data_IF_537456222044
#
_entry.id   IF_537456222044
#
_cell.length_a   1.000
_cell.length_b   1.000
_cell.length_c   1.000
_cell.angle_alpha   90.00
_cell.angle_beta   90.00
_cell.angle_gamma   90.00
#
_symmetry.space_group_name_H-M   'P 1'
#
loop_
_entity.id
_entity.type
_entity.pdbx_description
1 polymer ?
#
# COMPACT_ATOMS: atom_id res chain seq x y z
N UNK A 1 31.42 -65.64 -70.41
CA UNK A 1 31.48 -65.63 -69.41
C UNK A 1 31.29 -64.69 -68.13
N UNK A 2 30.25 -65.23 -67.09
CA UNK A 2 30.47 -65.55 -65.71
C UNK A 2 30.78 -64.12 -64.90
N UNK A 3 30.04 -63.63 -63.90
CA UNK A 3 29.69 -64.34 -62.84
C UNK A 3 28.43 -63.18 -62.42
N UNK A 4 26.96 -64.03 -62.07
CA UNK A 4 25.97 -63.79 -61.26
C UNK A 4 26.21 -62.60 -60.06
N UNK A 5 25.14 -61.76 -59.26
CA UNK A 5 25.16 -61.69 -58.09
C UNK A 5 23.90 -61.55 -57.39
N UNK A 6 22.75 -62.20 -56.95
CA UNK A 6 21.20 -61.65 -56.85
C UNK A 6 21.45 -61.04 -54.92
N UNK A 7 20.55 -60.46 -54.38
CA UNK A 7 19.88 -60.92 -53.14
C UNK A 7 18.97 -59.28 -53.30
N UNK A 8 17.82 -58.83 -53.41
CA UNK A 8 16.48 -59.03 -52.74
C UNK A 8 16.44 -58.17 -51.68
N UNK A 9 15.14 -57.22 -51.78
CA UNK A 9 14.34 -56.36 -50.97
C UNK A 9 13.84 -55.70 -51.67
N UNK A 10 12.57 -55.82 -51.24
CA UNK A 10 11.38 -55.61 -51.04
C UNK A 10 11.14 -53.64 -50.90
N UNK A 11 10.29 -53.00 -50.98
CA UNK A 11 9.00 -52.27 -51.98
C UNK A 11 8.78 -51.64 -51.38
N UNK A 12 7.75 -50.90 -51.92
CA UNK A 12 6.68 -49.57 -52.44
C UNK A 12 7.11 -48.58 -52.38
N UNK A 13 6.53 -47.46 -53.39
CA UNK A 13 6.79 -46.00 -53.26
C UNK A 13 5.14 -45.60 -52.20
N UNK A 14 5.37 -44.61 -51.85
CA UNK A 14 4.45 -43.98 -50.93
C UNK A 14 4.70 -42.65 -50.84
N UNK A 15 4.18 -41.36 -51.52
CA UNK A 15 3.95 -40.04 -51.54
C UNK A 15 4.18 -39.49 -50.39
N UNK A 16 5.51 -38.61 -50.18
CA UNK A 16 5.55 -37.74 -49.06
C UNK A 16 5.08 -36.78 -48.68
N UNK A 17 3.59 -36.05 -48.84
CA UNK A 17 3.08 -34.75 -48.63
C UNK A 17 4.25 -34.30 -47.96
N UNK A 18 4.69 -33.44 -47.59
CA UNK A 18 5.24 -31.56 -47.03
C UNK A 18 3.98 -31.39 -46.19
N UNK A 19 3.84 -31.63 -45.42
CA UNK A 19 2.99 -30.85 -44.70
C UNK A 19 3.95 -29.73 -44.41
N UNK A 20 3.27 -28.40 -44.29
CA UNK A 20 3.92 -27.08 -43.93
C UNK A 20 3.24 -27.21 -42.75
N UNK A 21 3.78 -27.71 -41.54
CA UNK A 21 3.00 -27.42 -40.14
C UNK A 21 3.03 -25.50 -39.99
N UNK A 22 2.13 -25.11 -40.23
CA UNK A 22 1.62 -23.85 -39.99
C UNK A 22 1.80 -23.83 -38.39
N UNK A 23 3.27 -23.28 -37.86
CA UNK A 23 2.86 -22.92 -36.43
C UNK A 23 2.57 -21.62 -35.93
N UNK A 24 0.93 -21.76 -36.35
CA UNK A 24 0.57 -20.93 -35.21
C UNK A 24 0.01 -20.79 -34.17
N UNK A 25 0.65 -19.72 -33.47
CA UNK A 25 1.38 -19.44 -32.00
C UNK A 25 -0.02 -19.73 -30.78
N UNK A 26 0.46 -20.76 -30.25
CA UNK A 26 -0.41 -21.02 -28.90
C UNK A 26 -0.56 -20.28 -27.95
N UNK A 27 -1.84 -19.36 -28.01
CA UNK A 27 -1.99 -18.32 -27.25
C UNK A 27 -1.78 -19.13 -25.38
N UNK A 28 -0.45 -18.42 -25.21
CA UNK A 28 0.17 -18.73 -23.99
C UNK A 28 -0.91 -18.36 -22.69
N UNK A 29 -0.95 -19.65 -22.27
CA UNK A 29 -2.46 -19.63 -21.03
C UNK A 29 -1.72 -19.02 -19.81
N UNK A 30 -0.65 -19.00 -20.16
CA UNK A 30 0.28 -18.32 -18.55
C UNK A 30 1.74 -17.70 -18.81
N UNK A 31 2.17 -16.78 -18.43
CA UNK A 31 3.51 -16.08 -18.39
C UNK A 31 4.14 -17.19 -17.33
N UNK A 32 5.17 -17.53 -17.83
CA UNK A 32 6.59 -18.29 -17.36
C UNK A 32 7.42 -17.29 -16.16
N UNK A 33 7.75 -18.04 -15.29
CA UNK A 33 8.59 -16.30 -14.52
C UNK A 33 9.85 -16.13 -15.14
N UNK A 34 10.85 -16.76 -15.41
CA UNK A 34 11.86 -15.91 -16.45
C UNK A 34 11.16 -15.49 -17.31
N UNK A 35 10.09 -15.26 -18.28
CA UNK A 35 9.42 -14.22 -18.85
C UNK A 35 9.19 -12.69 -18.60
N UNK A 36 8.89 -13.34 -17.18
CA UNK A 36 8.54 -11.56 -16.34
C UNK A 36 9.93 -11.05 -15.79
N UNK A 37 10.46 -11.84 -15.63
CA UNK A 37 11.83 -11.47 -15.65
C UNK A 37 12.56 -10.26 -17.10
N UNK A 38 12.38 -11.07 -17.75
CA UNK A 38 12.96 -10.56 -18.97
C UNK A 38 11.84 -9.10 -19.19
N UNK A 39 10.59 -9.43 -18.99
CA UNK A 39 9.18 -8.03 -19.69
C UNK A 39 10.11 -6.87 -18.31
N UNK A 40 10.72 -7.37 -17.22
CA UNK A 40 10.88 -6.13 -16.55
C UNK A 40 12.27 -5.69 -16.80
N UNK A 41 12.85 -6.67 -17.46
CA UNK A 41 14.37 -5.64 -17.47
C UNK A 41 14.28 -5.24 -19.16
N UNK A 42 13.07 -5.36 -19.85
CA UNK A 42 12.93 -4.76 -21.24
C UNK A 42 12.37 -3.25 -21.41
N UNK A 43 11.80 -3.30 -20.18
CA UNK A 43 11.28 -1.40 -19.00
C UNK A 43 12.15 -1.08 -18.67
N UNK A 44 13.22 -1.57 -18.33
CA UNK A 44 14.69 -0.56 -18.09
C UNK A 44 14.78 0.38 -18.62
N UNK A 45 15.30 1.76 -18.32
CA UNK A 45 16.02 2.48 -18.77
C UNK A 45 17.32 1.54 -19.54
N UNK A 46 18.26 1.92 -20.21
CA UNK A 46 19.66 1.30 -19.99
C UNK A 46 20.04 1.20 -19.35
N UNK A 47 20.94 0.34 -18.97
CA UNK A 47 22.00 0.29 -17.43
C UNK A 47 22.35 -1.37 -17.70
N UNK A 48 23.19 -1.53 -16.56
CA UNK A 48 23.26 -3.32 -16.45
C UNK A 48 22.31 -3.83 -15.57
N UNK A 49 22.33 -5.12 -15.69
CA UNK A 49 21.58 -5.99 -15.14
C UNK A 49 22.03 -6.99 -14.48
N UNK A 50 21.38 -7.82 -13.55
CA UNK A 50 21.84 -9.11 -12.91
C UNK A 50 21.00 -9.64 -12.08
N UNK A 51 21.38 -11.11 -11.82
CA UNK A 51 20.41 -11.79 -10.46
C UNK A 51 18.89 -11.66 -11.04
N UNK A 52 18.49 -11.76 -12.40
CA UNK A 52 17.04 -11.70 -12.62
C UNK A 52 16.22 -12.70 -12.38
N UNK A 53 15.09 -12.56 -11.67
CA UNK A 53 14.05 -13.65 -11.38
C UNK A 53 12.47 -13.22 -11.71
N UNK A 54 11.74 -14.36 -11.47
CA UNK A 54 10.68 -14.15 -11.47
C UNK A 54 9.69 -14.95 -11.07
N UNK A 55 8.62 -14.89 -10.14
CA UNK A 55 7.39 -15.92 -10.88
C UNK A 55 6.25 -15.62 -12.03
N UNK A 56 6.09 -16.55 -12.36
CA UNK A 56 4.83 -16.88 -13.47
C UNK A 56 3.73 -16.42 -13.00
N UNK A 57 2.42 -16.50 -13.72
CA UNK A 57 0.89 -16.18 -13.32
C UNK A 57 0.37 -17.36 -12.66
N UNK A 58 0.75 -18.82 -12.54
CA UNK A 58 0.49 -20.22 -11.96
C UNK A 58 1.17 -19.85 -10.58
N UNK A 59 1.67 -18.59 -9.81
CA UNK A 59 1.98 -18.56 -8.52
C UNK A 59 1.08 -18.34 -7.45
N UNK A 60 0.67 -18.91 -6.72
CA UNK A 60 -0.16 -18.71 -5.87
C UNK A 60 -0.13 -17.61 -5.32
N UNK A 61 1.23 -17.16 -4.81
CA UNK A 61 1.63 -15.49 -4.73
C UNK A 61 1.13 -13.98 -5.40
N UNK A 62 1.04 -14.72 -6.84
CA UNK A 62 0.99 -13.87 -7.62
C UNK A 62 2.18 -13.89 -8.90
N UNK A 63 1.82 -12.98 -9.83
CA UNK A 63 3.05 -12.85 -11.02
C UNK A 63 4.26 -11.62 -10.19
N UNK A 64 5.31 -11.90 -10.10
CA UNK A 64 6.12 -11.02 -9.72
C UNK A 64 7.42 -11.17 -10.74
N UNK A 65 8.84 -10.46 -10.51
CA UNK A 65 9.65 -9.75 -11.17
C UNK A 65 10.96 -8.90 -10.08
N UNK A 66 12.05 -9.85 -9.79
CA UNK A 66 13.31 -9.03 -9.58
C UNK A 66 14.67 -9.15 -10.06
N UNK A 67 15.22 -8.36 -10.52
CA UNK A 67 16.42 -7.72 -10.85
C UNK A 67 17.42 -6.50 -10.09
N UNK A 68 18.41 -7.00 -10.04
CA UNK A 68 19.51 -6.13 -9.84
C UNK A 68 20.10 -5.43 -11.27
N UNK A 69 19.94 -3.47 -10.45
CA UNK A 69 19.73 -2.81 -11.53
C UNK A 69 20.58 -1.39 -11.53
N UNK A 70 21.63 -1.63 -12.52
CA UNK A 70 22.99 -0.15 -12.39
C UNK A 70 23.17 0.76 -13.43
N UNK A 71 22.09 1.95 -13.03
CA UNK A 71 22.54 3.21 -14.27
C UNK A 71 23.94 3.45 -14.25
N UNK A 72 24.87 3.07 -14.19
CA UNK A 72 26.56 3.58 -13.65
C UNK A 72 26.87 3.99 -12.22
N UNK A 73 25.87 4.02 -11.24
CA UNK A 73 26.02 4.44 -9.43
C UNK A 73 26.24 3.17 -8.69
N UNK A 74 26.63 1.67 -8.95
CA UNK A 74 26.33 0.28 -8.62
C UNK A 74 25.09 -0.22 -8.55
N UNK A 75 25.04 -1.22 -8.02
CA UNK A 75 23.64 -2.13 -8.13
C UNK A 75 22.49 -1.81 -6.93
N UNK A 76 21.21 -1.58 -7.34
CA UNK A 76 19.92 -1.55 -6.50
C UNK A 76 19.03 -2.42 -7.03
N UNK A 77 18.32 -3.08 -6.39
CA UNK A 77 17.09 -3.87 -6.19
C UNK A 77 15.96 -2.81 -6.92
N UNK A 78 15.74 -3.74 -7.81
CA UNK A 78 13.79 -3.27 -8.43
C UNK A 78 13.13 -4.75 -8.59
N UNK A 79 12.40 -4.34 -7.81
CA UNK A 79 11.22 -5.56 -8.21
C UNK A 79 9.85 -5.01 -8.76
N UNK A 80 8.88 -5.58 -9.26
CA UNK A 80 7.79 -5.47 -9.81
C UNK A 80 6.72 -6.95 -9.14
N UNK A 81 5.83 -6.36 -9.68
CA UNK A 81 4.38 -7.29 -9.45
C UNK A 81 3.12 -7.19 -10.15
N UNK A 82 2.37 -8.00 -10.40
CA UNK A 82 1.32 -8.01 -11.14
C UNK A 82 0.40 -8.62 -10.74
N UNK A 83 -1.02 -8.16 -10.69
CA UNK A 83 -2.03 -8.70 -10.07
C UNK A 83 -3.64 -8.40 -10.39
N UNK A 84 -4.65 -8.68 -9.26
CA UNK A 84 -5.64 -7.78 -9.21
C UNK A 84 -6.00 -7.64 -8.07
N UNK A 85 -6.66 -6.39 -7.78
CA UNK A 85 -7.22 -6.71 -6.38
C UNK A 85 -8.44 -6.93 -6.18
N UNK A 86 -8.50 -7.66 -5.06
CA UNK A 86 -9.98 -8.58 -4.41
C UNK A 86 -11.31 -6.98 -4.18
N UNK A 87 -12.02 -6.87 -4.75
CA UNK A 87 -12.71 -5.54 -4.24
C UNK A 87 -12.83 -4.22 -5.05
N UNK A 88 -13.44 -3.72 -4.06
CA UNK A 88 -13.54 -2.13 -4.46
C UNK A 88 -12.13 -1.20 -4.64
N UNK A 89 -12.11 -0.52 -5.60
CA UNK A 89 -9.95 0.18 -5.81
C UNK A 89 -10.42 1.08 -4.47
N UNK A 90 -11.60 1.75 -3.91
CA UNK A 90 -11.62 2.66 -2.82
C UNK A 90 -10.45 2.99 -2.26
N UNK A 91 -9.73 2.24 -1.83
CA UNK A 91 -8.48 1.96 -0.35
C UNK A 91 -7.30 2.16 -1.10
N UNK A 92 -6.79 2.40 -2.64
CA UNK A 92 -5.66 2.14 -3.31
C UNK A 92 -5.35 3.88 -3.18
N UNK A 93 -4.48 4.32 -2.52
CA UNK A 93 -4.11 5.46 -2.36
C UNK A 93 -2.44 5.95 -1.96
N UNK A 94 -2.55 7.20 -1.16
CA UNK A 94 -1.12 7.20 -0.30
C UNK A 94 -0.95 6.75 1.00
N UNK A 95 -0.62 6.29 1.49
CA UNK A 95 -0.29 5.95 2.56
C UNK A 95 -0.15 6.80 3.89
N UNK A 96 -0.91 6.19 4.74
CA UNK A 96 -1.18 7.60 5.91
C UNK A 96 0.15 8.14 6.90
N UNK A 97 0.44 9.10 6.83
CA UNK A 97 1.97 9.55 7.21
C UNK A 97 1.78 9.58 8.95
N UNK A 98 0.95 9.49 9.85
CA UNK A 98 0.86 9.05 11.54
C UNK A 98 1.78 7.43 11.24
N UNK A 99 1.56 7.08 10.39
CA UNK A 99 2.16 5.55 10.63
C UNK A 99 3.28 5.58 9.86
N UNK A 100 3.37 6.66 8.33
CA UNK A 100 4.53 6.14 7.73
C UNK A 100 4.75 8.05 7.54
N UNK A 101 6.00 8.15 8.44
CA UNK A 101 5.87 9.67 8.84
C UNK A 101 7.14 10.23 8.02
N UNK A 102 7.94 9.64 7.37
CA UNK A 102 8.82 9.94 6.02
C UNK A 102 8.37 9.73 4.83
N UNK A 103 6.76 9.16 4.72
CA UNK A 103 6.39 9.32 2.96
C UNK A 103 5.84 10.37 2.41
N UNK A 104 6.46 10.27 1.07
CA UNK A 104 5.94 11.46 0.23
C UNK A 104 5.44 10.94 -1.19
N UNK A 105 4.29 11.42 -0.92
CA UNK A 105 2.98 10.28 -1.78
C UNK A 105 2.97 11.63 -2.45
N UNK A 106 1.90 11.04 -3.90
CA UNK A 106 1.18 11.56 -4.98
C UNK A 106 0.36 10.43 -5.31
N UNK A 107 -1.19 11.45 -5.42
CA UNK A 107 -2.19 9.85 -6.22
C UNK A 107 -2.83 11.10 -6.96
N UNK A 108 -2.86 10.42 -8.32
CA UNK A 108 -3.51 10.78 -9.20
C UNK A 108 -4.33 9.91 -10.42
N UNK A 109 -5.50 10.72 -10.89
CA UNK A 109 -6.18 9.74 -11.91
C UNK A 109 -5.59 10.02 -13.00
N UNK A 110 -5.28 9.03 -14.43
CA UNK A 110 -4.73 9.05 -15.48
C UNK A 110 -5.70 8.92 -16.44
N UNK A 111 -5.58 9.43 -17.92
CA UNK A 111 -6.21 10.13 -18.73
C UNK A 111 -7.61 8.98 -19.11
N UNK A 112 -7.24 7.32 -19.01
CA UNK A 112 -8.04 6.49 -18.96
C UNK A 112 -8.77 6.17 -18.09
N UNK A 113 -8.62 6.79 -16.44
CA UNK A 113 -9.42 6.61 -15.50
C UNK A 113 -8.71 5.88 -14.35
N UNK A 114 -7.38 5.26 -14.97
CA UNK A 114 -6.21 4.39 -13.81
C UNK A 114 -6.18 5.54 -13.05
N UNK A 115 -6.25 4.81 -11.65
CA UNK A 115 -5.22 5.79 -10.60
C UNK A 115 -3.48 5.29 -10.37
N UNK A 116 -3.02 6.44 -10.24
CA UNK A 116 -1.57 6.27 -10.45
C UNK A 116 -1.29 6.94 -8.76
N UNK A 117 -0.54 6.03 -7.82
CA UNK A 117 0.25 6.36 -6.92
C UNK A 117 1.55 6.21 -6.72
N UNK A 118 2.57 7.67 -6.10
CA UNK A 118 3.75 7.30 -6.33
C UNK A 118 4.37 7.99 -5.40
N UNK A 119 5.07 6.89 -4.56
CA UNK A 119 5.94 7.72 -3.16
C UNK A 119 7.88 7.04 -3.59
N UNK A 120 7.85 7.84 -2.26
CA UNK A 120 9.38 8.33 -1.68
C UNK A 120 8.99 7.62 0.09
N UNK A 121 9.96 6.96 0.34
CA UNK A 121 10.23 6.85 1.80
C UNK A 121 11.56 6.04 1.81
N UNK A 122 11.06 5.17 3.10
CA UNK A 122 12.01 3.55 3.50
C UNK A 122 11.81 2.70 3.58
N UNK A 123 12.35 1.49 3.80
CA UNK A 123 12.00 0.18 3.57
C UNK A 123 10.92 0.14 4.84
N UNK A 124 11.61 0.47 6.22
CA UNK A 124 11.03 0.71 7.55
C UNK A 124 10.86 2.18 7.51
N UNK A 125 9.58 2.23 7.64
CA UNK A 125 8.80 3.38 7.66
C UNK A 125 8.85 4.63 8.38
N UNK A 126 9.56 4.18 9.94
CA UNK A 126 10.28 4.76 10.91
C UNK A 126 10.95 4.87 11.04
N UNK A 127 12.26 4.09 10.56
CA UNK A 127 13.95 4.62 10.39
C UNK A 127 14.02 5.22 9.18
N UNK A 128 14.40 6.34 9.37
CA UNK A 128 15.14 7.17 8.04
C UNK A 128 16.69 6.82 8.08
N UNK A 129 17.23 5.61 8.66
CA UNK A 129 18.61 5.22 8.41
C UNK A 129 18.46 3.63 7.53
N UNK A 130 17.21 2.84 7.53
CA UNK A 130 17.09 2.05 6.31
C UNK A 130 17.43 2.29 5.39
N UNK A 131 17.33 1.45 4.09
CA UNK A 131 17.22 1.81 2.77
C UNK A 131 16.13 2.60 2.28
N UNK A 132 16.37 3.42 1.44
CA UNK A 132 15.16 4.06 0.71
C UNK A 132 14.39 3.40 -0.27
N UNK A 133 13.11 3.54 -0.52
CA UNK A 133 12.43 2.41 -0.99
C UNK A 133 11.46 3.68 -1.51
N UNK A 134 11.40 3.47 -3.11
CA UNK A 134 10.61 4.48 -4.00
C UNK A 134 9.80 3.52 -5.03
N UNK A 135 8.58 3.81 -4.91
CA UNK A 135 7.75 2.69 -5.83
C UNK A 135 6.78 3.82 -7.10
N UNK A 136 5.82 3.27 -7.77
CA UNK A 136 4.95 3.57 -8.50
C UNK A 136 4.09 2.20 -8.50
N UNK A 137 2.70 3.21 -8.12
CA UNK A 137 1.78 1.67 -8.26
C UNK A 137 0.30 2.30 -9.73
N UNK A 138 -0.04 1.58 -10.68
CA UNK A 138 -0.93 1.27 -11.35
C UNK A 138 -2.19 0.48 -11.08
N UNK A 139 -3.07 1.21 -10.55
CA UNK A 139 -4.43 0.54 -10.62
C UNK A 139 -5.47 0.87 -11.68
N UNK A 140 -5.70 -0.23 -12.56
CA UNK A 140 -7.02 0.26 -13.38
C UNK A 140 -8.36 0.31 -12.73
N UNK A 141 -9.47 0.39 -13.37
CA UNK A 141 -10.81 0.65 -12.65
C UNK A 141 -11.22 -1.06 -12.62
N UNK A 142 -11.30 -1.34 -13.01
CA UNK A 142 -11.68 -3.43 -13.07
C UNK A 142 -10.50 -4.08 -11.91
N UNK A 143 -9.86 -3.19 -11.16
CA UNK A 143 -8.20 -3.74 -10.03
C UNK A 143 -7.33 -4.55 -10.63
N UNK A 144 -7.15 -4.00 -11.71
CA UNK A 144 -5.87 -4.44 -12.58
C UNK A 144 -4.79 -3.77 -11.81
N UNK A 145 -3.80 -4.33 -11.06
CA UNK A 145 -2.49 -3.73 -10.17
C UNK A 145 -1.57 -4.13 -10.97
N UNK A 146 -0.48 -2.63 -11.49
CA UNK A 146 0.74 -3.25 -11.67
C UNK A 146 1.86 -2.14 -10.28
N UNK A 147 2.35 -2.85 -9.76
CA UNK A 147 3.60 -2.19 -8.71
C UNK A 147 4.71 -2.59 -9.14
N UNK A 148 5.49 -1.46 -9.34
CA UNK A 148 6.65 -1.01 -9.24
C UNK A 148 8.20 -0.51 -8.03
N UNK A 149 8.74 -1.14 -7.78
CA UNK A 149 9.41 -0.70 -6.77
C UNK A 149 11.47 -0.53 -6.56
N UNK A 150 11.95 0.51 -5.82
CA UNK A 150 13.22 0.13 -5.67
C UNK A 150 13.55 0.64 -4.83
N UNK A 151 14.89 0.27 -4.35
CA UNK A 151 15.57 -0.18 -2.91
C UNK A 151 16.96 0.52 -3.30
N UNK A 152 17.10 1.57 -2.18
CA UNK A 152 18.71 1.30 -2.42
C UNK A 152 19.52 0.51 -1.60
N UNK A 153 20.74 0.48 -1.83
CA UNK A 153 21.47 -0.75 -1.02
C UNK A 153 21.39 -0.15 0.26
N UNK A 154 21.51 -1.43 1.01
CA UNK A 154 21.93 -1.53 2.50
C UNK A 154 23.07 -0.48 2.93
N UNK A 155 22.95 0.32 4.08
CA UNK A 155 24.23 1.35 4.43
C UNK A 155 25.62 0.83 4.34
N UNK A 156 26.34 1.01 3.44
CA UNK A 156 27.80 0.46 3.96
C UNK A 156 27.58 -0.66 2.80
N UNK A 157 26.67 -0.89 1.94
CA UNK A 157 26.80 -2.36 0.81
C UNK A 157 26.97 -2.11 0.05
N UNK A 158 26.96 -0.40 -0.63
CA UNK A 158 27.43 0.03 -2.11
C UNK A 158 28.52 -0.50 -2.67
N UNK A 159 28.41 -0.54 -3.59
CA UNK A 159 29.74 -1.17 -4.47
C UNK A 159 30.82 -0.09 -4.35
N UNK A 160 30.63 1.28 -4.32
CA UNK A 160 31.28 2.49 -3.99
C UNK A 160 31.09 3.21 -3.14
N UNK A 161 30.05 2.97 -2.05
CA UNK A 161 29.68 3.10 -0.76
C UNK A 161 29.39 4.44 -1.05
N UNK A 162 28.65 5.04 -1.84
CA UNK A 162 28.36 6.34 -2.13
C UNK A 162 26.79 6.51 -2.70
N UNK A 163 26.09 5.79 -3.38
CA UNK A 163 24.85 5.05 -3.17
C UNK A 163 23.99 5.19 -2.36
N UNK A 164 23.26 6.37 -1.99
CA UNK A 164 21.81 6.88 -0.67
C UNK A 164 20.83 6.39 -2.03
N UNK A 165 20.46 6.51 -3.16
CA UNK A 165 19.23 6.40 -3.54
C UNK A 165 19.06 5.19 -4.30
N UNK A 166 17.54 4.84 -4.31
CA UNK A 166 16.89 3.87 -5.12
C UNK A 166 17.92 4.52 -6.86
N UNK A 167 18.05 2.94 -7.67
CA UNK A 167 18.67 3.12 -8.82
C UNK A 167 17.79 3.70 -9.46
N UNK A 168 16.00 3.30 -9.61
CA UNK A 168 15.04 4.41 -10.32
C UNK A 168 14.41 5.22 -9.84
N UNK A 169 14.47 6.60 -10.39
CA UNK A 169 13.28 7.49 -10.37
C UNK A 169 11.56 6.68 -10.01
N UNK A 170 10.96 7.92 -9.35
CA UNK A 170 9.57 7.41 -9.27
C UNK A 170 9.30 7.62 -11.13
N UNK A 171 9.84 8.79 -11.78
CA UNK A 171 9.30 9.07 -12.99
C UNK A 171 9.78 7.65 -14.11
N UNK A 172 11.03 6.68 -13.90
CA UNK A 172 11.15 5.84 -14.38
C UNK A 172 10.02 4.53 -14.12
N UNK A 173 10.14 4.22 -13.00
CA UNK A 173 8.85 3.21 -12.23
C UNK A 173 7.57 3.77 -12.68
N UNK A 174 7.04 4.59 -12.96
CA UNK A 174 6.07 5.58 -13.37
C UNK A 174 5.81 4.81 -14.73
N UNK A 175 6.56 5.00 -15.91
CA UNK A 175 7.28 4.42 -16.65
C UNK A 175 6.98 2.75 -16.99
N UNK A 176 7.86 2.11 -15.97
CA UNK A 176 7.31 0.72 -15.48
C UNK A 176 6.29 0.25 -15.78
N UNK A 177 5.27 1.03 -14.47
CA UNK A 177 3.83 0.22 -14.63
C UNK A 177 3.05 0.70 -15.66
N UNK A 178 3.22 1.38 -16.24
CA UNK A 178 2.85 2.19 -17.36
C UNK A 178 2.58 1.08 -18.71
N UNK A 179 3.66 0.63 -18.73
CA UNK A 179 4.21 -0.08 -19.42
C UNK A 179 3.03 -0.66 -20.58
N UNK A 180 3.02 -1.17 -21.68
CA UNK A 180 2.01 -1.43 -22.07
C UNK A 180 2.72 -3.52 -22.45
N UNK A 181 3.64 -3.49 -22.10
CA UNK A 181 4.40 -4.81 -21.57
C UNK A 181 3.57 -6.04 -20.76
N UNK A 182 2.82 -5.24 -19.76
CA UNK A 182 1.66 -5.91 -18.88
C UNK A 182 0.52 -6.07 -19.02
N UNK A 183 0.18 -5.69 -20.31
CA UNK A 183 -1.42 -6.30 -20.53
C UNK A 183 -1.46 -7.48 -21.03
N UNK A 184 -0.45 -7.95 -21.96
CA UNK A 184 -0.67 -9.37 -21.87
C UNK A 184 -0.39 -10.46 -20.50
N UNK A 185 0.23 -9.53 -19.60
CA UNK A 185 0.23 -10.56 -18.36
C UNK A 185 -0.57 -10.28 -17.89
N UNK A 186 -1.42 -9.34 -17.49
CA UNK A 186 -3.23 -9.23 -16.41
C UNK A 186 -4.16 -9.73 -17.37
N UNK A 187 -3.96 -10.21 -18.60
CA UNK A 187 -4.93 -10.84 -19.53
C UNK A 187 -4.94 -12.00 -18.96
N UNK A 188 -3.97 -12.55 -19.03
CA UNK A 188 -3.83 -14.60 -18.31
C UNK A 188 -3.71 -14.23 -16.60
N UNK A 189 -4.22 -13.39 -15.84
CA UNK A 189 -3.89 -13.64 -14.73
C UNK A 189 -5.18 -13.94 -14.23
N UNK A 190 -5.49 -15.24 -13.07
CA UNK A 190 -6.72 -15.88 -12.66
C UNK A 190 -7.53 -14.01 -12.44
N UNK A 191 -8.86 -14.37 -12.83
CA UNK A 191 -9.56 -13.35 -12.02
C UNK A 191 -9.77 -13.56 -10.48
N UNK A 192 -10.29 -12.11 -9.82
CA UNK A 192 -9.73 -12.37 -8.23
C UNK A 192 -11.14 -13.13 -7.56
N UNK A 193 -10.78 -14.01 -6.80
CA UNK A 193 -11.62 -14.56 -6.30
C UNK A 193 -13.01 -13.68 -5.25
N UNK A 194 -13.87 -13.64 -5.49
CA UNK A 194 -14.82 -12.32 -5.19
C UNK A 194 -14.37 -12.55 -3.57
N UNK A 195 -14.48 -11.06 -3.46
CA UNK A 195 -13.56 -10.53 -1.77
C UNK A 195 -14.62 -12.00 -1.31
N UNK A 196 -14.20 -12.37 -0.28
CA UNK A 196 -14.82 -13.43 0.41
C UNK A 196 -15.59 -12.40 1.46
N UNK A 197 -17.01 -12.95 1.72
CA UNK A 197 -17.96 -12.87 2.35
C UNK A 197 -17.50 -12.51 3.69
N UNK A 198 -16.68 -11.15 4.25
CA UNK A 198 -16.71 -10.75 5.57
C UNK A 198 -18.22 -11.72 6.64
N UNK A 199 -17.60 -12.36 7.46
CA UNK A 199 -18.74 -12.21 8.12
C UNK A 199 -19.78 -11.01 8.31
N UNK A 200 -21.07 -10.98 8.46
CA UNK A 200 -21.58 -9.68 8.46
C UNK A 200 -21.68 -9.59 10.10
N UNK A 201 -20.83 -9.65 11.18
CA UNK A 201 -20.58 -9.60 12.03
C UNK A 201 -19.65 -8.42 12.02
N UNK A 202 -19.91 -7.16 12.70
CA UNK A 202 -19.85 -6.02 13.04
C UNK A 202 -19.65 -5.21 11.89
N UNK A 203 -20.21 -4.93 10.95
CA UNK A 203 -20.13 -3.70 9.48
C UNK A 203 -19.87 -2.43 10.17
N UNK A 204 -18.49 -2.07 10.22
CA UNK A 204 -18.13 -0.70 10.04
C UNK A 204 -18.21 0.11 8.47
N UNK A 205 -18.67 0.95 9.23
CA UNK A 205 -18.96 1.96 7.83
C UNK A 205 -18.38 3.48 8.05
N UNK A 206 -17.09 3.94 7.52
CA UNK A 206 -16.47 5.09 7.18
C UNK A 206 -17.90 5.90 7.22
N UNK A 207 -17.92 7.05 7.80
CA UNK A 207 -19.18 7.64 7.51
C UNK A 207 -18.84 9.10 7.36
N UNK A 208 -17.38 9.29 7.05
CA UNK A 208 -17.01 11.25 7.26
C UNK A 208 -16.14 11.19 6.06
N UNK A 209 -16.01 12.07 5.00
CA UNK A 209 -14.72 12.20 3.93
C UNK A 209 -13.55 12.78 4.66
N UNK A 210 -12.19 12.12 4.45
CA UNK A 210 -10.75 13.01 5.04
C UNK A 210 -10.61 14.51 5.33
N UNK A 211 -11.21 15.23 4.07
CA UNK A 211 -11.54 16.32 4.10
C UNK A 211 -11.91 17.01 5.15
N UNK A 212 -13.34 16.63 5.18
CA UNK A 212 -14.31 16.69 6.60
C UNK A 212 -14.20 16.95 7.58
N UNK A 213 -13.27 15.28 7.73
CA UNK A 213 -13.04 15.18 9.34
C UNK A 213 -11.60 15.98 9.35
N UNK A 214 -11.00 16.80 8.99
CA UNK A 214 -10.00 17.53 8.78
C UNK A 214 -9.81 19.00 9.44
N UNK A 215 -11.48 19.51 8.38
CA UNK A 215 -12.06 20.61 8.90
C UNK A 215 -12.33 20.81 10.08
N UNK A 216 -13.08 20.10 10.53
CA UNK A 216 -14.15 19.98 11.67
C UNK A 216 -13.28 19.80 12.82
N UNK A 217 -11.92 19.17 12.57
CA UNK A 217 -10.57 18.80 14.11
C UNK A 217 -10.34 20.27 13.73
N UNK A 218 -9.92 20.92 13.00
CA UNK A 218 -8.97 22.14 12.92
C UNK A 218 -10.10 23.51 13.37
N UNK A 219 -11.22 23.26 13.35
CA UNK A 219 -12.21 24.71 13.60
C UNK A 219 -12.24 23.73 15.39
N UNK A 220 -12.31 22.78 15.92
CA UNK A 220 -12.13 22.44 17.07
C UNK A 220 -11.06 22.74 18.12
N UNK A 221 -9.69 22.85 17.28
CA UNK A 221 -8.56 23.20 17.96
C UNK A 221 -8.24 24.35 18.29
N UNK A 222 -7.59 24.13 20.00
CA UNK A 222 -7.04 25.86 20.32
C UNK A 222 -6.60 26.19 19.34
N UNK A 223 -6.94 27.59 19.49
CA UNK A 223 -6.38 28.40 18.38
C UNK A 223 -4.32 28.70 18.50
N UNK A 224 -3.94 28.01 19.76
CA UNK A 224 -2.77 28.29 19.77
C UNK A 224 -2.01 27.05 19.14
N UNK A 225 -2.38 26.37 18.56
CA UNK A 225 -1.73 25.09 17.75
C UNK A 225 -1.43 25.52 16.70
N UNK A 226 -0.33 25.36 16.07
CA UNK A 226 -0.03 25.07 14.87
C UNK A 226 0.00 23.53 14.00
N UNK A 227 -0.72 23.82 12.97
CA UNK A 227 -1.13 22.61 12.31
C UNK A 227 -0.30 22.11 11.23
N UNK A 228 0.61 21.43 11.25
CA UNK A 228 2.33 21.12 10.66
C UNK A 228 2.02 20.24 9.40
N UNK A 229 1.50 18.86 9.39
CA UNK A 229 1.24 18.20 8.79
C UNK A 229 -0.11 17.66 8.31
N UNK A 230 -0.85 17.10 7.40
CA UNK A 230 -2.34 16.36 7.34
C UNK A 230 -2.37 15.37 6.45
N UNK A 231 -2.65 13.77 7.08
CA UNK A 231 -3.18 12.75 6.45
C UNK A 231 -4.29 12.37 6.51
N UNK A 232 -4.98 11.23 6.30
CA UNK A 232 -5.95 10.38 6.30
C UNK A 232 -6.07 9.24 5.47
N UNK A 233 -6.86 8.47 5.54
CA UNK A 233 -7.87 7.48 4.37
C UNK A 233 -8.59 8.44 3.89
N UNK A 234 -9.23 7.83 2.32
CA UNK A 234 -10.25 8.56 2.33
C UNK A 234 -11.63 8.90 2.62
N UNK A 235 -11.78 7.90 3.55
CA UNK A 235 -13.01 7.78 4.71
C UNK A 235 -12.75 7.56 5.81
N UNK A 236 -13.05 8.16 6.88
CA UNK A 236 -13.35 7.88 8.70
C UNK A 236 -12.31 7.67 9.28
N UNK A 237 -11.26 8.15 8.46
CA UNK A 237 -9.91 8.75 9.32
C UNK A 237 -9.56 9.78 9.09
N UNK A 238 -8.73 10.23 9.99
CA UNK A 238 -7.49 11.66 9.51
C UNK A 238 -6.95 12.07 10.73
N UNK A 239 -5.77 12.56 10.53
CA UNK A 239 -4.71 12.64 11.38
C UNK A 239 -4.03 13.93 11.05
N UNK A 240 -3.75 15.11 11.82
CA UNK A 240 -2.85 15.90 11.82
C UNK A 240 -1.99 16.45 13.25
N UNK A 241 -0.36 16.69 12.30
CA UNK A 241 1.06 16.83 13.51
C UNK A 241 0.95 18.38 13.61
N UNK A 242 0.65 18.41 15.02
CA UNK A 242 0.56 19.85 15.75
C UNK A 242 1.33 20.07 16.38
N UNK A 243 1.60 21.62 16.70
CA UNK A 243 2.77 22.27 17.69
C UNK A 243 2.89 23.37 18.45
N UNK A 244 2.13 23.50 19.96
CA UNK A 244 2.48 24.43 20.70
C UNK A 244 3.71 25.31 20.89
N UNK A 245 4.73 25.33 20.09
CA UNK A 245 6.13 25.43 20.08
C UNK A 245 6.86 24.72 21.13
N UNK A 246 6.46 23.75 21.45
CA UNK A 246 7.54 22.53 22.81
C UNK A 246 7.64 21.16 22.03
N UNK A 247 7.32 21.16 20.73
CA UNK A 247 7.39 20.30 19.57
C UNK A 247 6.32 19.21 19.31
N UNK A 248 6.43 18.80 17.83
CA UNK A 248 5.47 17.75 17.55
C UNK A 248 4.63 17.28 18.35
N UNK A 249 3.51 16.64 17.84
CA UNK A 249 2.25 16.38 18.29
C UNK A 249 1.14 15.49 17.77
N UNK A 250 1.08 14.28 17.08
CA UNK A 250 0.12 13.55 16.67
C UNK A 250 -1.51 13.77 17.26
N UNK A 251 -2.58 14.20 16.41
CA UNK A 251 -3.75 13.88 16.90
C UNK A 251 -4.19 13.34 15.55
N UNK A 252 -5.19 12.46 16.05
CA UNK A 252 -5.47 11.66 14.93
C UNK A 252 -7.20 11.49 15.46
N UNK A 253 -8.39 11.39 14.41
CA UNK A 253 -9.69 10.84 14.69
C UNK A 253 -10.54 9.88 13.70
N UNK A 254 -10.77 9.07 14.51
CA UNK A 254 -11.72 8.45 13.72
C UNK A 254 -12.79 8.25 13.66
N UNK A 255 -13.89 8.25 12.64
CA UNK A 255 -15.26 8.63 12.49
C UNK A 255 -15.67 7.34 11.92
N UNK A 256 -16.65 6.43 12.27
CA UNK A 256 -17.02 5.32 11.87
C UNK A 256 -18.50 5.10 12.45
N UNK A 257 -19.50 4.39 11.51
CA UNK A 257 -20.59 4.00 11.75
C UNK A 257 -21.25 2.38 12.36
N UNK A 258 -20.87 1.87 13.18
CA UNK A 258 -21.00 0.61 13.85
C UNK A 258 -22.53 0.09 13.54
N UNK A 259 -22.67 -1.20 13.45
CA UNK A 259 -23.74 -1.86 13.96
C UNK A 259 -24.33 -1.47 15.69
N UNK A 260 -25.27 -1.29 16.04
CA UNK A 260 -25.67 -1.23 17.32
C UNK A 260 -25.54 -2.40 17.92
N UNK A 261 -25.11 -2.29 18.94
CA UNK A 261 -24.85 -3.62 20.30
C UNK A 261 -24.01 -4.69 19.57
N UNK A 262 -23.05 -4.16 19.27
CA UNK A 262 -21.59 -4.98 18.13
C UNK A 262 -20.80 -5.52 19.36
N UNK A 263 -20.62 -6.80 19.58
CA UNK A 263 -19.93 -7.64 20.81
C UNK A 263 -18.46 -7.04 21.13
N UNK A 264 -17.74 -6.12 19.72
CA UNK A 264 -16.64 -5.41 19.70
C UNK A 264 -16.85 -4.13 20.72
N UNK A 265 -17.73 -3.26 20.25
CA UNK A 265 -18.09 -2.23 21.21
C UNK A 265 -18.76 -2.26 22.64
N UNK A 266 -19.13 -3.45 22.83
CA UNK A 266 -19.75 -3.75 23.89
C UNK A 266 -18.42 -3.94 25.11
N UNK A 267 -17.66 -4.77 24.46
CA UNK A 267 -16.25 -4.88 25.08
C UNK A 267 -15.58 -3.68 25.17
N UNK A 268 -15.43 -2.54 24.13
CA UNK A 268 -14.56 -1.32 24.59
C UNK A 268 -15.17 -0.35 25.07
N UNK A 269 -16.50 -0.63 25.70
CA UNK A 269 -17.53 0.56 26.18
C UNK A 269 -18.18 -0.55 27.64
N UNK A 270 -17.44 -1.60 28.12
CA UNK A 270 -17.79 -2.41 28.86
C UNK A 270 -17.79 -1.55 30.89
N UNK A 271 -16.92 -0.77 30.62
CA UNK A 271 -16.91 0.12 31.65
C UNK A 271 -17.34 2.06 31.49
N UNK A 272 -17.32 1.72 30.82
CA UNK A 272 -17.86 3.23 30.02
C UNK A 272 -19.80 3.76 30.79
N UNK A 273 -19.51 4.69 31.42
CA UNK A 273 -20.97 5.52 31.76
C UNK A 273 -21.87 5.75 30.87
N UNK A 274 -22.85 4.82 30.89
CA UNK A 274 -24.02 6.17 30.03
C UNK A 274 -24.64 7.08 30.04
N UNK A 275 -24.69 7.90 29.35
CA UNK A 275 -25.30 9.45 29.26
C UNK A 275 -26.07 9.74 28.88
N UNK A 276 -26.99 10.68 29.70
CA UNK A 276 -28.46 11.02 29.09
C UNK A 276 -29.06 10.51 28.01
N UNK A 277 -28.22 11.21 27.14
CA UNK A 277 -28.19 11.21 25.44
C UNK A 277 -28.32 10.11 25.02
N UNK A 278 -27.88 8.64 25.98
CA UNK A 278 -27.56 7.26 25.37
C UNK A 278 -26.44 6.65 25.34
N UNK A 279 -25.68 7.84 24.72
CA UNK A 279 -23.96 8.11 24.47
C UNK A 279 -23.33 7.29 25.49
N UNK A 280 -22.38 6.35 25.17
CA UNK A 280 -21.33 6.05 26.33
C UNK A 280 -20.00 6.65 25.98
N UNK A 281 -18.63 6.96 27.20
CA UNK A 281 -17.79 8.05 26.59
C UNK A 281 -16.83 7.42 27.29
N UNK A 282 -15.38 7.28 27.08
CA UNK A 282 -15.05 6.84 28.19
C UNK A 282 -13.15 7.54 27.56
N UNK A 283 -12.16 7.55 28.60
CA UNK A 283 -10.75 8.22 27.78
C UNK A 283 -10.05 7.27 28.54
N UNK A 284 -8.54 7.37 27.82
CA UNK A 284 -7.99 6.06 27.96
C UNK A 284 -6.40 6.68 28.12
N UNK A 285 -5.06 6.50 28.94
CA UNK A 285 -4.21 6.81 28.74
C UNK A 285 -3.49 5.36 28.39
N UNK A 286 -2.50 4.99 27.82
CA UNK A 286 -1.68 3.90 27.21
C UNK A 286 -0.79 4.30 26.76
N UNK A 287 0.39 3.08 27.07
CA UNK A 287 1.42 2.88 26.07
C UNK A 287 0.48 2.93 24.82
N UNK A 288 2.09 3.46 23.59
CA UNK A 288 1.62 3.43 22.23
C UNK A 288 1.82 2.31 22.34
N UNK A 289 0.84 1.72 20.86
CA UNK A 289 0.48 0.23 20.23
C UNK A 289 2.17 0.05 19.32
N UNK A 290 2.65 1.36 19.15
CA UNK A 290 4.48 0.97 18.49
C UNK A 290 5.15 0.31 19.13
N UNK A 291 4.84 0.33 20.42
CA UNK A 291 6.08 -0.09 21.26
C UNK A 291 7.17 0.96 21.43
N UNK A 292 7.11 1.80 21.31
CA UNK A 292 8.48 3.04 21.36
C UNK A 292 8.66 3.49 22.75
N UNK A 293 9.62 3.44 23.55
CA UNK A 293 10.19 3.48 24.76
C UNK A 293 9.85 4.67 25.12
N UNK A 294 8.75 5.20 25.61
CA UNK A 294 8.41 6.79 26.16
C UNK A 294 7.07 7.03 25.44
N UNK A 295 6.61 6.78 24.75
CA UNK A 295 5.56 6.81 23.27
C UNK A 295 4.45 6.31 23.58
N UNK A 296 3.37 7.37 24.13
CA UNK A 296 1.84 7.24 24.69
C UNK A 296 0.35 7.69 24.16
N UNK A 297 -0.20 7.14 24.39
CA UNK A 297 -1.40 7.85 23.62
C UNK A 297 -2.60 7.89 24.51
N UNK A 298 -2.93 9.16 24.37
CA UNK A 298 -4.52 9.74 25.21
C UNK A 298 -5.51 9.79 24.30
N UNK A 299 -6.33 9.31 24.83
CA UNK A 299 -7.82 8.71 24.02
C UNK A 299 -9.00 9.59 24.46
N UNK A 300 -9.69 10.02 23.51
CA UNK A 300 -11.09 10.15 24.52
C UNK A 300 -12.30 9.62 23.09
N UNK A 301 -13.49 8.78 23.58
CA UNK A 301 -13.94 7.76 22.41
C UNK A 301 -15.65 8.00 22.73
N UNK A 302 -16.40 8.50 21.62
CA UNK A 302 -17.91 8.37 22.37
C UNK A 302 -18.48 7.56 21.24
N UNK A 303 -19.35 6.56 21.71
CA UNK A 303 -20.15 5.86 21.08
C UNK A 303 -21.78 6.19 21.19
N UNK A 304 -22.35 6.55 19.84
CA UNK A 304 -23.67 7.04 20.51
C UNK A 304 -24.78 5.93 20.19
N UNK A 305 -25.95 6.07 20.76
CA UNK A 305 -27.19 5.14 20.50
C UNK A 305 -27.14 4.48 18.96
N UNK A 306 -26.88 5.33 17.94
CA UNK A 306 -27.14 4.72 16.20
C UNK A 306 -25.85 4.25 16.10
N UNK A 307 -25.16 4.07 17.15
CA UNK A 307 -23.71 3.25 16.37
C UNK A 307 -22.81 4.05 15.90
N UNK A 308 -22.61 5.72 15.67
CA UNK A 308 -22.07 6.36 15.38
C UNK A 308 -20.37 6.31 16.45
N UNK A 309 -19.41 6.13 15.87
CA UNK A 309 -18.66 6.64 17.11
C UNK A 309 -17.62 7.54 16.42
N UNK A 310 -16.91 8.17 17.58
CA UNK A 310 -16.03 9.67 17.33
C UNK A 310 -14.73 8.92 18.02
N UNK A 311 -13.81 8.52 18.00
CA UNK A 311 -12.35 8.13 18.64
C UNK A 311 -11.53 9.56 18.29
N UNK A 312 -11.34 10.12 18.99
CA UNK A 312 -9.81 10.91 19.04
C UNK A 312 -8.58 10.76 19.96
N UNK A 313 -7.56 10.30 18.98
CA UNK A 313 -6.27 10.01 19.68
C UNK A 313 -5.30 11.14 20.01
N UNK A 314 -4.71 11.22 20.76
CA UNK A 314 -2.99 12.05 20.52
C UNK A 314 -1.71 11.18 20.94
N UNK A 315 -0.59 11.81 20.17
CA UNK A 315 0.52 11.12 21.06
C UNK A 315 1.48 12.58 21.70
N UNK A 316 2.14 12.57 21.87
CA UNK A 316 3.23 13.04 22.16
C UNK A 316 5.09 12.90 21.86
N UNK A 317 4.57 12.54 19.94
CA UNK A 317 5.72 12.74 19.11
C UNK A 317 4.60 13.19 17.76
N UNK A 318 5.27 13.17 16.32
CA UNK A 318 4.53 13.53 15.16
C UNK A 318 3.61 12.54 14.71
N UNK A 319 4.21 11.02 15.18
CA UNK A 319 3.61 9.96 14.09
C UNK A 319 3.92 8.46 15.38
N UNK A 320 3.25 7.75 15.05
CA UNK A 320 3.65 6.24 15.54
C UNK A 320 4.87 5.98 15.12
N UNK A 321 5.75 5.60 16.83
CA UNK A 321 7.25 4.77 16.04
C UNK A 321 8.15 5.57 16.11
N UNK A 322 7.76 7.14 16.04
CA UNK A 322 8.84 8.01 16.25
C UNK A 322 9.62 8.46 17.93
N UNK A 323 10.74 8.84 17.21
CA UNK A 323 11.40 9.11 19.02
C UNK A 323 10.36 10.04 19.69
N UNK A 324 10.62 10.26 20.97
CA UNK A 324 9.49 10.97 21.45
C UNK A 324 10.65 12.26 21.64
N UNK A 325 9.97 13.45 21.13
CA UNK A 325 10.42 14.81 21.61
C UNK A 325 9.55 15.59 22.44
N UNK A 326 8.65 15.22 23.06
CA UNK A 326 8.22 15.83 23.93
C UNK A 326 7.23 14.88 25.52
N UNK A 327 7.60 15.70 26.83
CA UNK A 327 6.97 14.82 27.86
C UNK A 327 5.44 14.33 28.08
N UNK A 328 4.64 15.01 27.01
CA UNK A 328 3.03 15.00 27.18
C UNK A 328 2.87 15.81 25.72
N UNK A 329 1.33 14.57 25.31
CA UNK A 329 1.01 15.54 24.13
C UNK A 329 0.56 16.96 24.26
N UNK A 330 0.72 17.55 23.11
CA UNK A 330 -0.23 18.86 22.79
C UNK A 330 -1.34 19.02 23.52
N UNK A 331 -2.45 18.47 23.07
CA UNK A 331 -3.48 18.06 24.08
C UNK A 331 -3.53 17.42 25.24
N UNK A 332 -4.82 17.78 26.17
CA UNK A 332 -5.12 17.21 27.79
C UNK A 332 -6.09 16.70 27.17
N UNK A 333 -6.63 15.49 28.01
CA UNK A 333 -7.64 14.51 27.88
C UNK A 333 -9.03 15.28 28.14
N UNK A 334 -8.86 16.62 28.79
CA UNK A 334 -10.37 17.78 28.21
C UNK A 334 -10.29 18.26 27.66
N UNK A 335 -9.35 18.42 26.73
CA UNK A 335 -9.28 18.88 25.09
C UNK A 335 -10.00 18.04 23.96
N UNK A 336 -9.63 16.32 24.27
CA UNK A 336 -9.28 15.27 23.95
C UNK A 336 -11.28 15.17 24.06
N UNK A 337 -11.62 15.35 25.34
CA UNK A 337 -12.87 15.33 25.44
C UNK A 337 -13.73 16.14 24.73
N UNK A 338 -13.35 17.67 25.00
CA UNK A 338 -14.34 18.60 24.08
C UNK A 338 -14.75 18.42 22.26
N UNK A 339 -13.31 18.09 21.85
CA UNK A 339 -13.35 17.53 20.58
C UNK A 339 -14.52 15.97 20.32
N UNK A 340 -14.04 15.28 21.13
CA UNK A 340 -14.68 14.17 20.79
C UNK A 340 -16.23 14.02 20.67
N UNK A 341 -16.73 15.13 21.78
CA UNK A 341 -18.15 14.91 22.14
C UNK A 341 -19.09 16.38 21.42
N UNK A 342 -18.11 17.39 20.57
CA UNK A 342 -18.69 18.10 19.73
C UNK A 342 -19.65 17.54 18.62
N UNK A 343 -20.87 19.08 18.67
CA UNK A 343 -21.78 18.37 17.85
C UNK A 343 -21.80 18.17 16.33
N UNK A 344 -20.91 19.14 16.47
CA UNK A 344 -19.98 19.61 14.59
C UNK A 344 -19.76 18.11 14.21
N UNK A 345 -19.61 16.81 14.45
CA UNK A 345 -19.33 15.51 14.06
C UNK A 345 -20.74 15.06 13.61
N UNK A 346 -21.93 15.20 13.89
CA UNK A 346 -23.30 14.67 13.52
C UNK A 346 -23.87 15.39 12.07
N UNK A 347 -23.12 16.72 11.87
CA UNK A 347 -23.73 17.54 10.39
C UNK A 347 -23.08 16.79 9.23
#
# INVERSE_FOLDING_TARGET
MTVTLTILGLAAAGIGAVALVDRQPAQATQVPGDRMAELLKDTLPPGATRQARGTGTRSETGASAEIQYDEGRGFGRVALSVGRLPGPVSEVGCLVLAHYPYEQCTDTTLADGSRLVMSKGYEVATDPTSPRRWYAEMTTRDGEQVHAVAWSPEKGTAADGTRIDPPLSVGQLTDIVTAQAWKAVIEVLPGSPPPAREPANGRVTPVLEKARIQSTLKNLLPTSLRTARESGSPKGYASLTVDDGKGESLIEVTVQRWKPDSVEMRKAFANAATRPDGSRFVTRKTPSPSGNKGEFQWEADILHPDGLRIHVGTLNTAAFGLPVNRPAPALTTGQLAAIALADDWKR
#
